data_IF_562012191228
#
_entry.id   IF_562012191228
#
_cell.length_a   1.000
_cell.length_b   1.000
_cell.length_c   1.000
_cell.angle_alpha   90.00
_cell.angle_beta   90.00
_cell.angle_gamma   90.00
#
_symmetry.space_group_name_H-M   'P 1'
#
loop_
_entity.id
_entity.type
_entity.pdbx_description
1 polymer ?
#
# COMPACT_ATOMS: atom_id res chain seq x y z
N UNK A 1 -35.79 20.85 22.61
CA UNK A 1 -36.41 22.04 21.48
C UNK A 1 -34.79 22.36 21.86
N UNK A 2 -33.71 22.63 21.01
CA UNK A 2 -33.97 22.67 19.43
C UNK A 2 -32.37 21.60 18.88
N UNK A 3 -32.84 20.59 17.85
CA UNK A 3 -31.98 19.87 16.54
C UNK A 3 -31.23 20.72 16.38
N UNK A 4 -29.66 20.46 16.01
CA UNK A 4 -28.81 21.62 14.81
C UNK A 4 -28.13 20.20 14.45
N UNK A 5 -29.02 19.80 13.13
CA UNK A 5 -28.76 18.77 12.26
C UNK A 5 -27.34 19.65 11.38
N UNK A 6 -25.55 19.11 11.68
CA UNK A 6 -25.28 19.96 10.49
C UNK A 6 -25.51 19.08 9.02
N UNK A 7 -26.44 19.42 8.19
CA UNK A 7 -26.44 18.78 7.21
C UNK A 7 -25.14 18.68 5.87
N UNK A 8 -24.51 17.81 6.17
CA UNK A 8 -23.44 17.83 5.28
C UNK A 8 -23.95 17.24 3.97
N UNK A 9 -23.72 18.14 3.08
CA UNK A 9 -23.89 17.48 1.37
C UNK A 9 -23.57 16.50 1.29
N UNK A 10 -24.60 15.62 0.83
CA UNK A 10 -24.52 14.11 -0.16
C UNK A 10 -23.58 14.95 -1.52
N UNK A 11 -23.83 15.64 -1.90
CA UNK A 11 -22.60 16.48 -3.12
C UNK A 11 -21.33 16.34 -3.36
N UNK A 12 -21.08 16.48 -1.77
CA UNK A 12 -19.48 16.84 -2.11
C UNK A 12 -18.91 15.17 -1.83
N UNK A 13 -19.39 14.42 -1.17
CA UNK A 13 -19.40 12.69 -0.96
C UNK A 13 -19.14 12.38 -2.63
N UNK A 14 -20.45 12.67 -3.38
CA UNK A 14 -20.26 12.20 -4.75
C UNK A 14 -19.49 12.68 -5.40
N UNK A 15 -18.64 13.75 -5.70
CA UNK A 15 -17.44 14.50 -6.09
C UNK A 15 -16.11 14.12 -5.99
N UNK A 16 -16.25 13.79 -4.80
CA UNK A 16 -14.88 12.73 -4.28
C UNK A 16 -14.88 11.95 -5.00
N UNK A 17 -15.65 10.57 -5.03
CA UNK A 17 -15.59 9.73 -5.68
C UNK A 17 -15.84 9.43 -6.89
N UNK A 18 -16.01 10.57 -7.82
CA UNK A 18 -16.14 10.86 -9.11
C UNK A 18 -14.52 10.64 -9.58
N UNK A 19 -14.00 12.05 -8.53
CA UNK A 19 -12.60 12.09 -9.05
C UNK A 19 -11.58 11.35 -8.52
N UNK A 20 -11.71 10.19 -7.65
CA UNK A 20 -11.25 8.83 -7.31
C UNK A 20 -11.54 7.53 -8.91
N UNK A 21 -12.83 7.52 -9.25
CA UNK A 21 -12.98 7.45 -10.47
C UNK A 21 -12.61 7.40 -11.79
N UNK A 22 -12.54 8.59 -11.99
CA UNK A 22 -12.30 9.48 -13.35
C UNK A 22 -10.32 9.20 -13.70
N UNK A 23 -10.02 9.33 -11.89
CA UNK A 23 -8.35 9.32 -12.21
C UNK A 23 -7.75 7.81 -11.95
N UNK A 24 -8.77 7.07 -11.69
CA UNK A 24 -8.51 5.56 -12.25
C UNK A 24 -8.55 4.90 -13.41
N UNK A 25 -9.92 5.93 -14.43
CA UNK A 25 -9.86 5.52 -15.60
C UNK A 25 -9.03 5.94 -16.61
N UNK A 26 -8.47 7.16 -15.99
CA UNK A 26 -7.49 8.10 -16.86
C UNK A 26 -5.79 7.08 -17.14
N UNK A 27 -6.01 6.09 -16.13
CA UNK A 27 -4.88 5.26 -15.98
C UNK A 27 -4.79 4.20 -17.05
N UNK A 28 -5.92 3.75 -17.62
CA UNK A 28 -6.13 2.28 -18.22
C UNK A 28 -5.69 2.97 -19.91
N UNK A 29 -4.55 2.51 -20.41
CA UNK A 29 -4.40 2.49 -22.18
C UNK A 29 -5.52 2.29 -22.55
N UNK A 30 -6.30 3.56 -23.66
CA UNK A 30 -7.69 2.62 -24.49
C UNK A 30 -6.67 1.86 -25.06
N UNK A 31 -7.03 0.46 -25.43
CA UNK A 31 -7.01 -0.17 -25.97
C UNK A 31 -7.28 -0.15 -27.73
N UNK A 32 -6.28 0.13 -28.81
CA UNK A 32 -7.09 0.18 -30.30
C UNK A 32 -7.83 -0.86 -30.54
N UNK A 33 -8.87 -1.09 -31.17
CA UNK A 33 -9.80 -1.81 -31.42
C UNK A 33 -9.16 -2.71 -32.40
N UNK A 34 -9.49 -3.77 -32.40
CA UNK A 34 -9.26 -5.11 -33.79
C UNK A 34 -9.59 -4.52 -34.74
N UNK A 35 -9.20 -4.02 -35.93
CA UNK A 35 -10.10 -4.02 -37.38
C UNK A 35 -9.68 -5.42 -37.83
N UNK A 36 -10.70 -5.66 -38.53
CA UNK A 36 -10.36 -7.16 -39.17
C UNK A 36 -9.48 -7.16 -40.46
N UNK A 37 -8.34 -8.44 -41.24
CA UNK A 37 -7.93 -8.71 -42.41
C UNK A 37 -8.09 -8.00 -44.02
N UNK A 38 -7.14 -7.63 -44.32
CA UNK A 38 -7.02 -7.78 -45.53
C UNK A 38 -5.61 -8.13 -45.80
N UNK A 39 -4.68 -8.48 -46.93
CA UNK A 39 -3.65 -8.81 -47.25
C UNK A 39 -3.32 -7.55 -48.79
N UNK A 40 -2.24 -6.74 -48.56
CA UNK A 40 -2.35 -6.09 -50.15
C UNK A 40 -0.48 -6.04 -49.80
N UNK A 41 0.91 -6.44 -50.42
CA UNK A 41 2.07 -6.03 -50.84
C UNK A 41 2.02 -4.96 -51.79
N UNK A 42 2.84 -4.02 -50.62
CA UNK A 42 3.94 -3.04 -51.52
C UNK A 42 4.61 -2.56 -50.66
N UNK A 43 6.12 -2.11 -51.71
CA UNK A 43 7.44 -1.02 -51.32
C UNK A 43 6.83 0.33 -51.85
N UNK A 44 7.72 1.07 -51.03
CA UNK A 44 8.10 2.58 -51.35
C UNK A 44 7.62 3.86 -51.07
N UNK A 45 8.12 4.48 -50.57
CA UNK A 45 8.65 6.27 -50.12
C UNK A 45 7.75 7.14 -49.90
N UNK A 46 8.75 8.01 -48.93
CA UNK A 46 8.45 9.35 -48.46
C UNK A 46 7.25 9.72 -47.83
N UNK A 47 7.31 10.19 -46.58
CA UNK A 47 6.62 11.13 -45.88
C UNK A 47 5.79 12.72 -46.20
N UNK A 48 4.29 12.72 -46.39
CA UNK A 48 4.06 13.98 -46.39
C UNK A 48 3.55 15.24 -44.87
N UNK A 49 4.23 16.31 -44.61
CA UNK A 49 4.48 17.21 -43.45
C UNK A 49 2.71 17.67 -43.43
N UNK A 50 1.51 17.27 -42.73
CA UNK A 50 0.49 17.96 -42.92
C UNK A 50 0.45 19.17 -41.55
N UNK A 51 0.18 20.14 -41.89
CA UNK A 51 0.03 21.97 -40.53
C UNK A 51 -1.14 21.25 -40.30
N UNK A 52 -1.69 21.69 -39.22
CA UNK A 52 -3.16 21.95 -39.21
C UNK A 52 -3.30 23.00 -38.12
N UNK A 53 -3.59 24.00 -39.13
CA UNK A 53 -4.06 25.33 -38.44
C UNK A 53 -5.61 25.34 -37.85
N UNK A 54 -5.07 25.78 -36.34
CA UNK A 54 -6.51 25.93 -35.48
C UNK A 54 -6.70 27.53 -35.58
N UNK A 55 -7.41 28.03 -35.99
CA UNK A 55 -8.22 29.35 -35.84
C UNK A 55 -9.16 29.47 -34.26
N UNK A 56 -8.37 30.39 -33.32
CA UNK A 56 -9.21 30.53 -31.70
C UNK A 56 -10.26 31.69 -32.24
N UNK A 57 -11.19 31.61 -31.61
CA UNK A 57 -11.98 33.44 -31.94
C UNK A 57 -11.51 34.15 -30.66
N UNK A 58 -11.50 35.22 -31.00
CA UNK A 58 -11.19 36.59 -30.29
C UNK A 58 -12.63 37.54 -29.44
N UNK A 59 -12.32 36.68 -28.24
CA UNK A 59 -12.78 37.02 -27.32
C UNK A 59 -12.54 38.63 -26.58
N UNK A 60 -14.09 39.59 -26.96
CA UNK A 60 -13.65 41.31 -26.49
C UNK A 60 -13.42 41.62 -25.13
N UNK A 61 -12.72 42.09 -24.12
CA UNK A 61 -12.24 42.50 -23.42
C UNK A 61 -13.55 43.48 -22.84
N UNK A 62 -13.93 43.33 -21.84
CA UNK A 62 -14.59 44.43 -20.78
C UNK A 62 -13.95 44.55 -19.44
N UNK A 63 -13.03 45.84 -19.49
CA UNK A 63 -12.38 45.83 -17.96
C UNK A 63 -12.90 46.35 -17.01
N UNK A 64 -12.64 45.57 -15.57
CA UNK A 64 -13.74 46.44 -14.28
C UNK A 64 -12.51 46.66 -13.47
N UNK A 65 -11.82 47.73 -13.23
CA UNK A 65 -10.76 48.20 -12.26
C UNK A 65 -11.26 48.19 -11.25
N UNK A 66 -10.65 47.16 -10.02
CA UNK A 66 -10.59 47.50 -8.46
C UNK A 66 -9.93 46.65 -7.70
N UNK A 67 -9.15 47.60 -7.00
CA UNK A 67 -7.75 48.29 -6.47
C UNK A 67 -7.27 47.36 -5.42
N UNK A 68 -6.16 46.83 -5.15
CA UNK A 68 -5.29 46.83 -4.02
C UNK A 68 -4.95 44.67 -4.00
N UNK A 69 -3.44 44.98 -4.59
CA UNK A 69 -2.24 43.70 -3.98
C UNK A 69 -1.55 43.87 -4.77
N UNK A 70 -0.32 44.54 -4.52
CA UNK A 70 1.07 44.00 -4.80
C UNK A 70 1.28 43.14 -4.99
N UNK A 71 0.64 42.21 -6.62
CA UNK A 71 1.03 41.34 -7.17
C UNK A 71 2.41 41.69 -7.84
N UNK A 72 3.80 40.96 -7.25
CA UNK A 72 4.84 41.14 -8.07
C UNK A 72 5.03 40.05 -8.99
N UNK A 73 4.11 39.25 -9.85
CA UNK A 73 3.72 38.89 -11.24
C UNK A 73 4.22 39.11 -12.20
N UNK A 74 4.90 39.64 -13.28
CA UNK A 74 5.07 40.26 -14.60
C UNK A 74 3.55 40.36 -15.14
N UNK A 75 3.75 41.26 -15.76
CA UNK A 75 2.37 41.67 -16.88
C UNK A 75 3.39 41.69 -18.49
N UNK A 76 2.36 41.01 -18.93
CA UNK A 76 2.42 40.74 -20.56
C UNK A 76 2.33 41.80 -21.03
N UNK A 77 3.63 42.29 -21.91
CA UNK A 77 4.23 43.55 -23.22
C UNK A 77 2.59 43.71 -23.80
N UNK A 78 1.93 42.92 -24.54
CA UNK A 78 1.22 42.99 -25.70
C UNK A 78 -0.14 43.40 -25.34
N UNK A 79 -0.42 42.90 -23.76
CA UNK A 79 -1.76 42.85 -23.60
C UNK A 79 -2.06 43.37 -21.91
N UNK A 80 -1.22 43.59 -20.89
CA UNK A 80 -1.13 43.93 -20.03
C UNK A 80 -1.84 42.97 -19.07
N UNK A 81 -2.11 41.51 -19.12
CA UNK A 81 -2.80 40.73 -18.60
C UNK A 81 -1.29 39.80 -17.51
N UNK A 82 -1.80 40.02 -16.38
CA UNK A 82 -0.73 39.43 -15.37
C UNK A 82 -0.77 37.77 -15.54
N UNK A 83 0.59 37.68 -15.89
CA UNK A 83 1.37 36.21 -16.37
C UNK A 83 1.27 35.68 -14.50
N UNK A 84 0.33 35.18 -14.53
CA UNK A 84 0.95 34.40 -13.21
C UNK A 84 1.37 32.80 -13.37
N UNK A 85 2.85 32.77 -13.16
CA UNK A 85 3.91 31.61 -13.72
C UNK A 85 3.39 30.22 -12.92
N UNK A 86 2.95 29.13 -14.17
CA UNK A 86 2.76 28.14 -13.33
C UNK A 86 3.64 27.67 -12.09
N UNK A 87 3.13 26.99 -11.35
CA UNK A 87 3.63 26.54 -10.19
C UNK A 87 5.34 25.85 -10.47
N UNK A 88 6.34 25.82 -10.15
CA UNK A 88 7.48 25.42 -10.75
C UNK A 88 7.42 24.19 -9.74
N UNK A 89 7.39 22.82 -10.22
CA UNK A 89 7.34 21.62 -9.16
C UNK A 89 9.13 21.44 -9.21
N UNK A 90 9.60 21.40 -7.87
CA UNK A 90 10.97 21.42 -7.86
C UNK A 90 11.26 19.63 -7.72
N UNK A 91 12.09 18.86 -8.77
CA UNK A 91 12.46 17.75 -8.35
C UNK A 91 13.62 17.58 -7.43
N UNK A 92 13.27 16.76 -6.54
CA UNK A 92 12.24 15.61 -7.02
C UNK A 92 10.96 15.87 -5.82
N UNK A 93 10.22 16.11 -6.43
CA UNK A 93 8.94 15.67 -5.49
C UNK A 93 8.92 14.96 -4.50
N UNK A 94 9.10 15.23 -3.26
CA UNK A 94 9.53 14.18 -2.01
C UNK A 94 8.06 14.24 -1.59
N UNK A 95 7.42 13.13 -2.26
CA UNK A 95 5.51 13.02 -1.17
C UNK A 95 5.93 12.15 0.16
N UNK A 96 6.25 13.34 1.67
CA UNK A 96 6.23 12.60 2.78
C UNK A 96 5.37 13.50 3.67
N UNK A 97 4.23 12.73 3.39
CA UNK A 97 2.76 13.26 4.11
C UNK A 97 3.28 13.24 5.58
N UNK A 98 2.22 14.23 6.30
CA UNK A 98 2.32 13.95 8.38
C UNK A 98 1.24 14.67 8.58
N UNK A 99 1.14 14.25 9.80
CA UNK A 99 -0.18 14.86 10.38
C UNK A 99 0.70 15.01 11.95
N UNK A 100 0.10 15.98 12.47
CA UNK A 100 0.50 16.10 13.97
C UNK A 100 -0.90 16.74 14.87
N UNK A 101 -1.07 15.53 16.59
CA UNK A 101 -2.55 15.57 16.92
C UNK A 101 -1.46 15.56 18.05
N UNK A 102 -1.72 17.08 19.03
CA UNK A 102 -1.01 16.76 20.53
C UNK A 102 0.54 16.80 20.33
N UNK A 103 0.89 15.84 21.23
CA UNK A 103 2.17 14.96 21.63
C UNK A 103 2.44 14.24 20.54
N UNK A 104 1.05 13.77 19.17
CA UNK A 104 1.11 12.93 18.65
C UNK A 104 1.93 13.35 17.44
N UNK A 105 2.74 12.38 16.97
CA UNK A 105 3.16 13.00 15.41
C UNK A 105 3.72 11.48 14.26
N UNK A 106 2.57 11.82 12.79
CA UNK A 106 3.15 10.43 11.83
C UNK A 106 3.42 10.79 10.87
N UNK A 107 4.20 10.36 10.06
CA UNK A 107 5.21 11.02 9.26
C UNK A 107 4.83 9.31 7.79
N UNK A 108 4.96 9.39 7.52
CA UNK A 108 5.02 8.19 5.96
C UNK A 108 5.66 9.04 4.93
N UNK A 109 6.39 8.24 4.39
CA UNK A 109 7.58 8.26 3.23
C UNK A 109 7.07 6.88 2.18
N UNK A 110 6.99 7.17 0.87
CA UNK A 110 6.58 6.70 -0.17
C UNK A 110 7.73 7.06 -1.37
N UNK A 111 8.43 5.56 -1.86
CA UNK A 111 9.41 5.94 -2.46
C UNK A 111 9.00 4.59 -3.79
N UNK A 112 9.91 5.03 -5.06
CA UNK A 112 9.81 3.55 -6.22
C UNK A 112 10.57 2.72 -5.07
N UNK A 113 10.53 1.54 -6.03
CA UNK A 113 11.07 -0.36 -5.74
C UNK A 113 12.30 0.25 -5.66
N UNK A 114 13.21 -0.39 -4.97
CA UNK A 114 14.55 -0.40 -5.01
C UNK A 114 15.65 -0.23 -6.00
N UNK A 115 16.31 0.09 -6.51
CA UNK A 115 17.45 -0.04 -7.65
C UNK A 115 18.11 -1.23 -7.44
N UNK A 116 18.63 -1.69 -8.80
CA UNK A 116 19.19 -2.99 -8.40
C UNK A 116 20.88 -3.30 -7.08
N UNK A 117 21.60 -1.74 -7.08
CA UNK A 117 22.58 -1.84 -6.33
C UNK A 117 21.83 -1.94 -4.77
N UNK A 118 20.83 -1.46 -4.45
CA UNK A 118 20.17 -1.84 -3.10
C UNK A 118 19.57 -2.87 -2.97
N UNK A 119 19.40 -3.33 -3.73
CA UNK A 119 18.77 -4.66 -4.10
C UNK A 119 19.68 -5.72 -3.65
N UNK A 120 20.89 -6.03 -4.47
CA UNK A 120 22.08 -6.63 -4.25
C UNK A 120 22.41 -6.56 -2.86
N UNK A 121 22.80 -5.27 -2.27
CA UNK A 121 22.94 -5.38 -0.91
C UNK A 121 21.92 -5.91 0.08
N UNK A 122 20.89 -5.70 -0.36
CA UNK A 122 19.72 -6.58 1.02
C UNK A 122 19.47 -7.66 0.44
N UNK A 123 19.64 -8.33 -0.68
CA UNK A 123 19.99 -9.74 -0.86
C UNK A 123 21.21 -10.30 0.01
N UNK A 124 22.21 -9.58 -0.21
CA UNK A 124 23.44 -10.13 0.75
C UNK A 124 23.05 -10.09 1.84
N UNK A 125 22.35 -8.91 2.58
CA UNK A 125 22.32 -8.76 3.98
C UNK A 125 21.38 -10.22 4.40
N UNK A 126 20.41 -10.06 3.62
CA UNK A 126 19.30 -11.01 4.04
C UNK A 126 19.86 -12.62 4.25
N UNK A 127 20.63 -12.93 2.73
CA UNK A 127 20.73 -13.82 2.73
C UNK A 127 19.92 -14.98 1.66
N UNK A 128 19.13 -14.27 1.00
CA UNK A 128 18.19 -14.96 -0.23
C UNK A 128 17.39 -13.62 -0.78
N UNK A 129 17.03 -14.28 -1.96
CA UNK A 129 16.58 -13.23 -2.93
C UNK A 129 15.50 -12.40 -2.52
N UNK A 130 15.16 -10.94 -2.47
CA UNK A 130 14.07 -10.40 -1.90
C UNK A 130 12.70 -10.43 -2.88
N UNK A 131 11.57 -10.17 -2.32
CA UNK A 131 10.46 -10.08 -3.54
C UNK A 131 10.60 -8.78 -4.57
N UNK A 132 10.18 -9.55 -5.66
CA UNK A 132 10.23 -9.02 -7.27
C UNK A 132 10.35 -7.08 -7.01
N UNK A 133 9.23 -6.88 -6.04
CA UNK A 133 8.48 -5.47 -5.95
C UNK A 133 8.77 -4.95 -4.10
N UNK A 134 10.05 -4.95 -4.14
CA UNK A 134 10.69 -4.45 -3.04
C UNK A 134 10.78 -2.85 -2.85
N UNK A 135 9.31 -2.33 -1.74
CA UNK A 135 9.76 -0.59 -1.57
C UNK A 135 10.41 -0.67 0.16
N UNK A 136 11.80 -0.91 -0.44
CA UNK A 136 12.51 -0.59 0.85
C UNK A 136 12.53 0.99 1.59
N UNK A 137 12.49 1.72 0.96
CA UNK A 137 12.15 3.22 1.70
C UNK A 137 11.10 3.75 1.88
N UNK A 138 10.14 2.82 1.61
CA UNK A 138 8.79 2.86 2.43
C UNK A 138 8.53 2.75 4.02
N UNK A 139 8.33 3.76 4.17
CA UNK A 139 8.22 4.25 5.94
C UNK A 139 7.10 4.61 6.71
N UNK A 140 6.55 4.05 7.82
CA UNK A 140 4.91 4.81 8.16
C UNK A 140 5.82 4.97 9.82
N UNK A 141 6.05 5.98 9.97
CA UNK A 141 6.82 6.35 11.77
C UNK A 141 5.66 6.86 12.16
N UNK A 142 5.33 6.37 13.65
CA UNK A 142 4.59 7.43 14.73
C UNK A 142 5.70 7.72 16.24
N UNK A 143 5.56 9.33 16.75
CA UNK A 143 6.02 9.19 17.70
C UNK A 143 4.98 10.02 18.30
N UNK A 144 5.34 9.30 19.61
CA UNK A 144 5.04 9.99 20.74
C UNK A 144 5.92 11.02 21.58
N UNK A 145 5.44 12.12 21.50
CA UNK A 145 6.56 13.42 22.59
C UNK A 145 6.45 13.83 23.91
N UNK A 146 6.82 13.67 24.41
CA UNK A 146 7.14 14.26 26.25
C UNK A 146 6.75 16.04 25.66
N UNK A 147 6.55 16.70 26.96
CA UNK A 147 6.65 18.01 27.01
C UNK A 147 7.85 18.61 26.42
N UNK A 148 9.01 18.15 26.71
CA UNK A 148 10.15 18.64 26.17
C UNK A 148 10.75 18.07 24.89
N UNK A 149 9.69 18.00 23.88
CA UNK A 149 9.74 17.28 22.79
C UNK A 149 10.70 15.84 22.65
N UNK A 150 10.94 15.48 23.47
CA UNK A 150 11.69 13.98 23.70
C UNK A 150 10.85 12.99 22.65
N UNK A 151 11.42 11.69 22.33
CA UNK A 151 10.70 10.68 21.66
C UNK A 151 10.39 9.88 23.08
N UNK A 152 8.92 10.06 23.33
CA UNK A 152 8.58 8.98 24.19
C UNK A 152 8.46 7.30 24.40
N UNK A 153 7.62 7.48 22.86
CA UNK A 153 7.06 6.16 22.35
C UNK A 153 6.91 6.15 21.38
N UNK A 154 7.82 5.26 19.92
CA UNK A 154 8.04 5.31 18.69
C UNK A 154 7.77 3.73 18.10
N UNK A 155 6.78 3.81 16.70
CA UNK A 155 6.84 2.15 16.13
C UNK A 155 6.94 2.83 14.60
N UNK A 156 8.01 2.05 14.35
CA UNK A 156 8.20 2.09 12.80
C UNK A 156 7.50 0.99 12.07
N UNK A 157 6.92 1.25 10.88
CA UNK A 157 7.06 -0.09 9.60
C UNK A 157 7.65 0.42 8.45
N UNK A 158 8.57 -0.76 8.17
CA UNK A 158 8.96 -0.60 6.85
C UNK A 158 9.29 -2.27 6.20
N UNK A 159 9.53 -2.46 4.86
CA UNK A 159 9.52 -3.37 4.35
C UNK A 159 11.05 -4.26 4.70
N UNK A 160 12.43 -3.72 5.32
CA UNK A 160 13.19 -4.36 5.74
C UNK A 160 13.56 -4.99 6.74
N UNK A 161 12.22 -4.49 7.73
CA UNK A 161 12.79 -5.02 9.12
C UNK A 161 11.35 -6.57 8.82
N UNK A 162 10.59 -6.20 8.00
CA UNK A 162 9.71 -7.26 7.95
C UNK A 162 10.51 -8.36 7.53
N UNK A 163 11.20 -7.97 6.31
CA UNK A 163 11.96 -9.25 5.39
C UNK A 163 12.79 -9.90 6.76
N UNK A 164 13.56 -9.22 7.47
CA UNK A 164 14.91 -9.90 8.34
C UNK A 164 13.78 -11.28 9.26
N UNK A 165 12.98 -11.08 9.30
CA UNK A 165 12.08 -11.77 10.02
C UNK A 165 11.14 -13.51 9.13
N UNK A 166 11.27 -13.44 8.01
CA UNK A 166 11.56 -14.52 6.84
C UNK A 166 12.27 -15.52 7.24
N UNK A 167 11.80 -16.80 7.48
CA UNK A 167 12.13 -17.95 8.26
C UNK A 167 13.32 -18.40 7.10
N UNK A 168 14.47 -18.41 7.61
CA UNK A 168 15.50 -19.27 6.78
C UNK A 168 16.05 -20.30 6.89
N UNK A 169 17.13 -21.47 6.72
CA UNK A 169 17.02 -22.52 6.43
C UNK A 169 16.03 -23.18 7.03
N UNK A 170 14.97 -23.22 6.47
CA UNK A 170 13.64 -23.99 6.48
C UNK A 170 13.67 -25.65 5.68
N UNK A 171 13.01 -26.37 6.45
CA UNK A 171 13.70 -27.92 5.75
C UNK A 171 12.41 -27.75 4.90
N UNK A 172 12.93 -28.41 3.26
CA UNK A 172 11.93 -28.83 2.48
C UNK A 172 11.28 -29.16 2.39
N UNK A 173 10.66 -30.12 3.41
CA UNK A 173 8.95 -30.63 3.95
C UNK A 173 8.31 -29.71 4.78
N UNK A 174 8.83 -28.65 5.08
CA UNK A 174 8.12 -27.59 5.50
C UNK A 174 7.79 -26.51 4.75
N UNK A 175 8.89 -26.16 3.29
CA UNK A 175 8.13 -25.10 2.49
C UNK A 175 6.41 -25.45 2.09
N UNK A 176 6.03 -24.50 1.91
CA UNK A 176 4.53 -24.36 1.09
C UNK A 176 5.03 -25.09 -0.06
N UNK A 177 4.57 -26.35 -0.19
CA UNK A 177 4.68 -27.00 -2.12
C UNK A 177 3.11 -26.33 -3.14
N UNK A 178 3.94 -25.81 -4.09
CA UNK A 178 3.50 -25.35 -5.04
C UNK A 178 2.71 -26.63 -6.04
N UNK A 179 1.40 -26.34 -6.02
CA UNK A 179 0.75 -27.57 -6.80
C UNK A 179 1.34 -28.38 -7.67
N UNK A 180 2.06 -27.66 -8.73
CA UNK A 180 3.26 -28.78 -9.45
C UNK A 180 4.76 -28.70 -9.13
N UNK A 181 4.43 -28.33 -7.92
CA UNK A 181 6.08 -28.84 -7.09
C UNK A 181 6.31 -30.09 -7.23
N UNK A 182 5.78 -31.00 -7.03
CA UNK A 182 6.05 -32.42 -7.02
C UNK A 182 6.08 -32.92 -8.32
N UNK A 183 5.74 -32.30 -9.53
CA UNK A 183 6.17 -33.04 -10.87
C UNK A 183 7.66 -32.61 -11.35
N UNK A 184 8.10 -31.07 -10.72
CA UNK A 184 9.53 -30.58 -10.49
C UNK A 184 10.19 -31.27 -10.01
N UNK A 185 10.10 -31.96 -8.33
CA UNK A 185 11.05 -32.26 -7.59
C UNK A 185 10.91 -34.00 -7.98
N UNK A 186 10.36 -34.58 -9.06
CA UNK A 186 9.73 -36.09 -9.36
C UNK A 186 11.18 -36.05 -10.28
N UNK A 187 10.71 -34.91 -11.18
CA UNK A 187 11.75 -34.74 -12.48
C UNK A 187 13.00 -34.27 -12.64
N UNK A 188 13.23 -33.91 -10.96
CA UNK A 188 14.62 -33.80 -10.76
C UNK A 188 15.35 -34.83 -9.41
N UNK A 189 14.86 -35.59 -9.31
CA UNK A 189 15.08 -36.55 -8.51
C UNK A 189 15.72 -38.34 -9.50
N UNK A 190 15.50 -37.49 -10.65
CA UNK A 190 15.74 -38.74 -11.99
C UNK A 190 17.17 -37.76 -12.47
N UNK A 191 17.59 -36.58 -12.11
CA UNK A 191 18.71 -36.48 -11.95
C UNK A 191 19.99 -36.45 -10.93
N UNK A 192 20.61 -37.44 -10.93
CA UNK A 192 21.82 -37.63 -10.02
C UNK A 192 22.83 -36.35 -10.59
N UNK A 193 22.80 -35.23 -9.37
CA UNK A 193 24.07 -34.64 -9.69
C UNK A 193 23.97 -33.61 -8.65
N UNK A 194 24.57 -33.31 -7.47
CA UNK A 194 24.23 -33.40 -6.14
C UNK A 194 24.73 -31.70 -6.15
N UNK A 195 25.57 -31.11 -6.92
CA UNK A 195 26.64 -29.60 -7.03
C UNK A 195 25.98 -28.53 -7.37
N UNK A 196 24.45 -28.68 -7.40
CA UNK A 196 23.58 -27.98 -7.69
C UNK A 196 23.11 -27.01 -6.30
N UNK A 197 23.39 -28.18 -5.31
CA UNK A 197 22.26 -27.73 -3.54
C UNK A 197 23.01 -26.68 -3.10
N UNK A 198 24.40 -26.42 -2.82
CA UNK A 198 25.05 -25.55 -2.02
C UNK A 198 24.41 -24.09 -2.20
N UNK A 199 23.68 -23.17 -2.83
CA UNK A 199 23.71 -22.28 -3.39
C UNK A 199 22.78 -21.51 -2.81
N UNK A 200 21.64 -22.06 -2.38
CA UNK A 200 20.62 -21.82 -1.81
C UNK A 200 19.91 -22.05 -0.51
N UNK A 201 20.30 -21.72 0.39
CA UNK A 201 20.27 -22.19 1.69
C UNK A 201 18.35 -21.82 2.07
N UNK A 202 17.44 -23.39 2.28
CA UNK A 202 16.16 -23.44 2.01
C UNK A 202 15.46 -22.29 2.81
N UNK A 203 14.82 -21.46 2.67
CA UNK A 203 14.40 -19.68 3.15
C UNK A 203 12.70 -19.84 2.86
N UNK A 204 11.88 -19.42 3.30
CA UNK A 204 10.66 -19.21 2.58
C UNK A 204 10.41 -18.27 2.02
N UNK A 205 10.38 -19.13 0.39
CA UNK A 205 10.17 -18.35 -0.71
C UNK A 205 8.59 -17.64 -0.74
N UNK A 206 7.52 -17.65 0.20
CA UNK A 206 6.73 -17.28 0.44
C UNK A 206 6.83 -15.66 0.90
N UNK A 207 7.73 -15.70 1.61
CA UNK A 207 7.88 -14.32 2.02
C UNK A 207 7.11 -14.17 3.38
N UNK A 208 6.62 -15.07 4.01
CA UNK A 208 6.14 -15.31 4.97
C UNK A 208 6.88 -14.37 6.31
N UNK A 209 5.95 -13.48 7.17
CA UNK A 209 6.78 -13.10 7.95
C UNK A 209 5.68 -12.63 9.24
N UNK A 210 6.32 -12.68 10.29
CA UNK A 210 5.24 -12.24 11.24
C UNK A 210 5.23 -11.01 12.08
N UNK A 211 5.76 -9.76 11.20
CA UNK A 211 6.19 -8.52 11.78
C UNK A 211 5.30 -7.90 12.10
N UNK A 212 4.80 -7.09 12.88
CA UNK A 212 4.29 -6.32 14.24
C UNK A 212 4.53 -4.79 14.11
N UNK A 213 5.47 -4.48 13.35
CA UNK A 213 6.41 -3.07 13.73
C UNK A 213 7.70 -3.20 14.33
N UNK A 214 8.22 -2.17 14.63
CA UNK A 214 9.84 -1.93 14.36
C UNK A 214 9.50 -0.98 15.32
N UNK A 215 9.52 -1.20 17.40
CA UNK A 215 9.34 -0.43 18.40
C UNK A 215 10.72 -0.25 18.70
N UNK A 216 11.12 1.41 18.43
CA UNK A 216 12.46 2.16 19.12
C UNK A 216 12.41 2.53 20.27
N UNK A 217 11.17 2.19 20.77
CA UNK A 217 11.07 3.01 22.74
C UNK A 217 11.56 1.69 23.46
N UNK A 218 12.01 2.05 24.44
CA UNK A 218 12.42 1.40 25.44
C UNK A 218 11.06 1.30 26.55
N UNK A 219 10.53 1.59 26.13
CA UNK A 219 8.79 1.30 26.98
C UNK A 219 8.17 -0.41 26.02
N UNK A 220 8.39 -1.42 26.86
CA UNK A 220 7.67 -2.18 26.44
C UNK A 220 5.88 -3.05 26.55
N UNK A 221 5.51 -3.20 25.31
CA UNK A 221 4.99 -3.49 25.30
C UNK A 221 4.41 -5.22 26.41
N UNK A 222 2.78 -4.86 27.11
CA UNK A 222 2.46 -5.83 27.93
C UNK A 222 1.47 -7.28 26.56
N UNK A 223 1.63 -8.21 26.92
CA UNK A 223 0.61 -9.25 26.06
C UNK A 223 -0.74 -9.89 27.50
N UNK A 224 -1.57 -8.51 26.63
CA UNK A 224 -3.43 -8.66 27.37
C UNK A 224 -3.90 -8.94 26.14
N UNK A 225 -4.70 -9.64 26.48
CA UNK A 225 -5.85 -10.39 25.02
C UNK A 225 -7.23 -9.77 25.40
N UNK A 226 -7.19 -9.16 26.88
CA UNK A 226 -8.77 -8.89 27.39
C UNK A 226 -8.52 -7.49 26.51
N UNK A 227 -7.72 -6.74 26.20
CA UNK A 227 -8.29 -5.14 25.50
C UNK A 227 -7.91 -5.28 24.17
N UNK A 228 -9.68 -5.61 23.97
CA UNK A 228 -9.76 -4.69 22.53
C UNK A 228 -9.47 -3.57 21.54
N UNK A 229 -9.84 -3.74 20.64
CA UNK A 229 -9.62 -2.46 19.89
C UNK A 229 -10.96 -1.69 19.55
N UNK A 230 -11.34 -0.62 19.96
CA UNK A 230 -12.76 -0.32 19.94
C UNK A 230 -13.32 0.45 18.89
N UNK A 231 -13.53 -0.83 18.31
CA UNK A 231 -14.27 -0.51 16.91
C UNK A 231 -15.51 0.68 16.51
N UNK A 232 -16.44 0.85 17.51
CA UNK A 232 -16.71 1.81 17.67
C UNK A 232 -16.60 3.68 17.18
N UNK A 233 -15.15 3.64 17.72
CA UNK A 233 -14.70 5.34 17.56
C UNK A 233 -14.25 5.27 16.42
N UNK A 234 -13.83 4.62 15.63
CA UNK A 234 -13.04 3.92 14.26
C UNK A 234 -14.52 4.02 13.05
N UNK A 235 -15.89 3.98 13.59
CA UNK A 235 -16.92 3.76 12.46
C UNK A 235 -17.41 4.89 12.36
N UNK A 236 -17.64 6.32 13.25
CA UNK A 236 -18.08 7.51 13.30
C UNK A 236 -17.42 8.65 13.21
N UNK A 237 -15.36 8.69 13.41
CA UNK A 237 -14.96 9.66 13.23
C UNK A 237 -14.44 9.74 11.66
N UNK A 238 -14.52 11.09 11.46
CA UNK A 238 -13.96 11.41 10.52
C UNK A 238 -12.55 11.89 10.26
N UNK A 239 -11.38 10.78 8.89
CA UNK A 239 -10.55 10.67 8.51
C UNK A 239 -9.33 11.94 8.39
N UNK A 240 -9.06 12.78 9.27
CA UNK A 240 -7.99 13.61 9.09
C UNK A 240 -7.02 13.34 8.00
N UNK A 241 -6.69 12.19 8.25
CA UNK A 241 -5.03 11.70 7.84
C UNK A 241 -5.24 10.57 6.97
N UNK A 242 -4.84 9.66 5.79
CA UNK A 242 -4.88 8.33 5.21
C UNK A 242 -3.95 8.65 4.46
N UNK A 243 -3.02 6.70 4.28
CA UNK A 243 -2.25 6.75 3.93
C UNK A 243 -2.46 5.18 3.42
N UNK A 244 -2.03 3.99 1.99
CA UNK A 244 -2.30 3.49 1.75
C UNK A 244 -0.97 3.06 1.07
N UNK A 245 0.08 2.01 1.14
CA UNK A 245 1.06 2.02 0.90
C UNK A 245 1.38 0.27 0.33
N UNK A 246 2.05 0.31 -0.07
CA UNK A 246 3.14 -1.62 -0.29
C UNK A 246 4.28 -1.25 0.44
N UNK A 247 4.48 -2.32 1.20
CA UNK A 247 5.94 -2.33 1.20
C UNK A 247 6.60 -3.27 0.88
N UNK A 248 6.19 -4.57 0.13
CA UNK A 248 6.57 -5.51 -0.62
C UNK A 248 5.57 -6.18 -1.43
N UNK A 249 5.97 -6.67 -2.62
CA UNK A 249 4.92 -7.73 -3.36
C UNK A 249 6.13 -8.58 -4.45
N UNK A 250 5.63 -9.87 -4.29
CA UNK A 250 5.88 -10.98 -5.31
C UNK A 250 5.06 -11.93 -5.97
N UNK A 251 5.34 -12.30 -7.28
CA UNK A 251 4.14 -12.79 -8.09
C UNK A 251 4.15 -14.51 -7.78
N UNK A 252 5.07 -15.14 -7.26
CA UNK A 252 5.88 -16.18 -6.69
C UNK A 252 6.08 -16.95 -8.31
N UNK A 253 6.23 -16.41 -8.92
CA UNK A 253 6.39 -17.11 -10.48
C UNK A 253 5.28 -17.78 -10.96
N UNK A 254 4.52 -16.78 -10.63
CA UNK A 254 3.24 -16.59 -11.59
C UNK A 254 2.33 -17.80 -10.96
N UNK A 255 3.20 -18.23 -9.44
CA UNK A 255 1.76 -19.29 -8.97
C UNK A 255 1.20 -18.52 -7.36
N UNK A 256 1.07 -17.46 -7.38
CA UNK A 256 -0.09 -16.70 -6.13
C UNK A 256 0.97 -15.32 -6.27
N UNK A 257 0.63 -14.69 -4.75
CA UNK A 257 1.04 -13.70 -4.52
C UNK A 257 1.56 -13.58 -2.80
N UNK A 258 2.60 -12.68 -2.68
CA UNK A 258 2.50 -12.75 -1.57
C UNK A 258 2.65 -10.88 -1.29
N UNK A 259 1.91 -10.26 -0.45
CA UNK A 259 1.63 -9.05 -0.52
C UNK A 259 1.42 -8.03 0.73
N UNK A 260 2.90 -7.53 1.33
CA UNK A 260 2.57 -6.97 2.30
C UNK A 260 2.26 -5.53 2.31
N UNK A 261 1.02 -4.90 2.44
CA UNK A 261 0.47 -3.32 2.50
C UNK A 261 0.75 -2.94 3.74
N UNK A 262 -0.01 -1.91 4.09
CA UNK A 262 0.08 -0.76 5.13
C UNK A 262 -0.98 0.25 4.52
N UNK A 263 -1.79 0.26 5.60
CA UNK A 263 -3.20 1.50 5.74
C UNK A 263 -2.84 2.22 6.88
N UNK A 264 -2.88 3.27 7.26
CA UNK A 264 -3.11 4.25 8.18
C UNK A 264 -4.23 4.84 8.25
N UNK A 265 -4.84 5.42 9.30
CA UNK A 265 -6.24 5.83 9.38
C UNK A 265 -6.03 6.75 10.78
N UNK A 266 -5.88 8.16 10.71
CA UNK A 266 -5.94 9.15 12.03
C UNK A 266 -7.03 9.99 11.95
N UNK A 267 -7.25 9.94 12.71
CA UNK A 267 -8.84 10.64 13.50
C UNK A 267 -8.53 11.80 14.37
N UNK A 268 -9.41 12.50 14.65
CA UNK A 268 -9.33 13.51 16.00
C UNK A 268 -8.75 13.05 17.21
N UNK A 269 -9.38 12.04 17.29
CA UNK A 269 -9.18 11.08 18.59
C UNK A 269 -8.49 9.93 19.10
N UNK A 270 -8.04 9.22 17.82
CA UNK A 270 -7.19 8.38 17.64
C UNK A 270 -7.11 8.18 16.42
N UNK A 271 -5.73 6.98 16.48
CA UNK A 271 -5.30 6.53 14.90
C UNK A 271 -5.12 4.92 15.15
N UNK A 272 -5.39 4.24 13.70
CA UNK A 272 -5.34 3.24 13.31
C UNK A 272 -4.23 3.02 12.12
N UNK A 273 -3.32 1.86 12.53
CA UNK A 273 -2.78 0.96 11.43
C UNK A 273 -3.47 -0.11 11.48
N UNK A 274 -3.38 -0.62 10.03
CA UNK A 274 -3.67 -1.96 9.50
C UNK A 274 -2.49 -2.16 8.77
N UNK A 275 -1.10 -2.82 9.02
CA UNK A 275 -0.19 -3.56 8.14
C UNK A 275 -0.99 -5.50 7.88
N UNK A 276 -0.76 -5.53 6.52
CA UNK A 276 -1.38 -6.53 6.02
C UNK A 276 -0.71 -7.58 5.32
N UNK A 277 -0.11 -8.74 5.88
CA UNK A 277 0.42 -9.58 4.72
C UNK A 277 -0.51 -10.85 4.48
N UNK A 278 -0.70 -10.31 3.00
CA UNK A 278 -2.10 -11.51 2.41
C UNK A 278 -0.46 -12.24 1.35
N UNK A 279 -0.97 -13.69 1.98
CA UNK A 279 -0.51 -14.75 0.84
C UNK A 279 -1.72 -15.48 0.39
N UNK A 280 -1.63 -15.56 -1.15
CA UNK A 280 -2.05 -16.71 -1.47
C UNK A 280 -1.30 -17.59 -3.02
N UNK A 281 -1.17 -19.58 -2.25
CA UNK A 281 -0.54 -20.00 -3.38
C UNK A 281 -1.53 -20.61 -4.39
N UNK A 282 -1.50 -20.74 -5.33
CA UNK A 282 -2.82 -21.14 -6.12
C UNK A 282 -3.35 -22.50 -5.93
N UNK A 283 -4.09 -22.99 -5.59
CA UNK A 283 -4.69 -24.34 -5.72
C UNK A 283 -4.01 -24.55 -4.18
N UNK A 284 -3.41 -24.18 -3.44
CA UNK A 284 -3.07 -24.34 -2.58
C UNK A 284 -3.56 -23.83 -1.59
N UNK A 285 -3.00 -22.52 -0.66
CA UNK A 285 -3.62 -21.80 0.75
C UNK A 285 -3.32 -20.48 0.66
N UNK A 286 -4.67 -20.07 1.46
CA UNK A 286 -4.45 -18.34 1.64
C UNK A 286 -4.14 -18.35 3.12
N UNK A 287 -3.26 -17.15 3.49
CA UNK A 287 -2.84 -16.87 4.66
C UNK A 287 -2.86 -15.50 4.63
N UNK A 288 -3.26 -14.96 5.94
CA UNK A 288 -2.97 -13.55 6.42
C UNK A 288 -3.05 -13.22 7.79
N UNK A 289 -1.70 -12.30 7.66
CA UNK A 289 -0.92 -12.11 8.89
C UNK A 289 -1.57 -10.63 8.84
N UNK A 290 -2.65 -9.92 10.43
CA UNK A 290 -3.02 -8.58 10.19
C UNK A 290 -1.72 -8.08 11.44
N UNK A 291 -1.66 -7.02 11.24
CA UNK A 291 -0.92 -6.56 12.57
C UNK A 291 -1.72 -5.10 12.38
N UNK A 292 -2.47 -4.89 13.71
CA UNK A 292 -3.56 -3.52 13.78
C UNK A 292 -2.89 -2.65 15.16
N UNK A 293 -2.55 -1.26 14.55
CA UNK A 293 -1.58 -0.84 15.84
C UNK A 293 -3.07 0.37 16.06
N UNK A 294 -3.79 0.34 17.47
CA UNK A 294 -4.36 1.44 17.61
C UNK A 294 -4.11 2.14 19.21
N UNK A 295 -4.09 3.33 18.39
CA UNK A 295 -3.96 5.11 19.92
C UNK A 295 -5.05 5.39 19.99
N UNK A 296 -5.31 5.78 21.28
CA UNK A 296 -6.15 6.44 21.54
C UNK A 296 -5.23 7.85 22.40
N UNK A 297 -5.51 8.96 21.72
CA UNK A 297 -4.83 10.07 21.90
C UNK A 297 -4.95 10.83 23.26
N UNK A 298 -6.56 10.40 23.32
CA UNK A 298 -7.13 11.05 25.20
C UNK A 298 -6.37 10.75 26.32
N UNK A 299 -6.45 9.19 26.06
CA UNK A 299 -6.27 8.41 27.08
C UNK A 299 -4.88 7.75 26.96
N UNK A 300 -4.06 7.65 26.09
CA UNK A 300 -2.55 7.71 26.02
C UNK A 300 -2.24 5.87 26.10
N UNK A 301 -3.15 5.13 25.59
CA UNK A 301 -3.73 3.74 25.34
C UNK A 301 -2.97 3.39 24.11
N UNK A 302 -1.93 2.17 23.34
CA UNK A 302 -1.39 1.96 22.31
C UNK A 302 -1.87 0.30 23.00
N UNK A 303 -2.76 -0.29 21.57
CA UNK A 303 -3.28 -1.64 21.66
C UNK A 303 -2.33 -1.87 20.09
N UNK A 304 -1.91 -2.90 21.03
CA UNK A 304 -1.58 -3.50 19.15
C UNK A 304 -2.00 -5.21 19.39
N UNK A 305 -2.93 -5.36 18.57
CA UNK A 305 -3.54 -6.97 18.21
C UNK A 305 -2.52 -7.58 16.78
N UNK A 306 -2.15 -8.80 16.57
CA UNK A 306 -1.63 -9.06 15.88
C UNK A 306 -2.34 -10.47 15.35
N UNK A 307 -2.81 -11.37 14.44
CA UNK A 307 -3.96 -12.15 14.11
C UNK A 307 -3.21 -12.64 12.52
N UNK A 308 -3.30 -14.19 12.61
CA UNK A 308 -2.76 -15.32 11.70
C UNK A 308 -3.98 -15.92 11.43
N UNK A 309 -4.32 -15.70 10.08
CA UNK A 309 -5.76 -16.12 9.12
C UNK A 309 -5.56 -16.78 8.47
N UNK A 310 -5.68 -18.47 8.13
CA UNK A 310 -5.44 -19.06 7.28
C UNK A 310 -7.08 -20.26 6.80
N UNK A 311 -6.78 -20.28 5.06
CA UNK A 311 -8.19 -21.21 4.56
C UNK A 311 -7.07 -21.76 3.04
N UNK A 312 -7.28 -23.31 3.42
CA UNK A 312 -7.28 -23.94 1.88
C UNK A 312 -7.80 -23.14 0.69
N UNK A 313 -7.38 -23.19 -0.44
CA UNK A 313 -7.58 -22.79 -1.43
C UNK A 313 -8.99 -22.88 -1.75
N UNK A 314 -9.35 -24.57 -1.48
CA UNK A 314 -10.43 -25.08 -1.95
C UNK A 314 -11.59 -24.65 -1.39
N UNK A 315 -11.22 -24.32 0.41
CA UNK A 315 -12.47 -23.68 1.17
C UNK A 315 -13.11 -22.47 0.67
N UNK A 316 -11.94 -21.46 0.82
CA UNK A 316 -12.41 -20.01 0.03
C UNK A 316 -13.04 -20.54 -1.13
N UNK A 317 -13.06 -21.38 -2.22
CA UNK A 317 -13.44 -21.39 -3.40
C UNK A 317 -14.83 -21.63 -3.44
N UNK A 318 -15.12 -22.80 -2.27
CA UNK A 318 -16.67 -23.42 -1.88
C UNK A 318 -17.61 -22.51 -1.12
N UNK A 319 -17.04 -21.26 -0.31
CA UNK A 319 -17.67 -19.80 -0.38
C UNK A 319 -17.56 -19.03 -0.95
N UNK A 320 -17.22 -19.07 -2.65
CA UNK A 320 -18.07 -18.08 -3.53
C UNK A 320 -19.01 -19.02 -4.38
N UNK A 321 -19.95 -18.03 -3.79
CA UNK A 321 -21.71 -18.69 -4.75
C UNK A 321 -21.63 -18.42 -5.46
N UNK A 322 -22.07 -19.55 -6.55
CA UNK A 322 -22.15 -19.53 -8.06
C UNK A 322 -23.28 -18.21 -8.69
N UNK A 323 -22.75 -17.26 -9.31
CA UNK A 323 -23.04 -16.02 -9.86
C UNK A 323 -22.87 -14.48 -9.03
N UNK A 324 -21.91 -14.88 -8.40
CA UNK A 324 -21.35 -13.20 -7.77
C UNK A 324 -20.24 -12.64 -8.69
N UNK A 325 -19.87 -13.20 -9.28
CA UNK A 325 -19.19 -12.19 -10.96
C UNK A 325 -18.10 -13.64 -10.94
N UNK A 326 -16.74 -13.08 -11.32
CA UNK A 326 -15.59 -13.79 -11.37
C UNK A 326 -14.86 -13.96 -10.04
N UNK A 327 -15.09 -15.60 -9.62
CA UNK A 327 -14.31 -16.33 -8.57
C UNK A 327 -12.84 -15.96 -8.00
N UNK A 328 -12.63 -15.56 -9.14
CA UNK A 328 -11.19 -15.22 -9.09
C UNK A 328 -10.90 -13.59 -8.67
N UNK A 329 -11.79 -12.47 -8.95
CA UNK A 329 -11.86 -11.14 -8.61
C UNK A 329 -11.81 -11.44 -7.22
N UNK A 330 -13.18 -12.14 -6.44
CA UNK A 330 -13.31 -12.42 -4.76
C UNK A 330 -11.97 -12.76 -4.53
N UNK A 331 -11.36 -13.61 -4.27
CA UNK A 331 -9.85 -14.72 -4.13
C UNK A 331 -8.85 -13.38 -4.60
N UNK A 332 -8.49 -12.43 -5.16
CA UNK A 332 -8.13 -11.26 -4.68
C UNK A 332 -8.10 -9.82 -4.27
N UNK A 333 -9.22 -9.98 -3.59
CA UNK A 333 -10.05 -8.97 -2.60
C UNK A 333 -9.42 -9.48 -1.10
N UNK A 334 -8.36 -9.44 -0.91
CA UNK A 334 -7.52 -9.43 0.59
C UNK A 334 -8.92 -9.05 1.71
N UNK A 335 -9.66 -8.37 2.05
CA UNK A 335 -10.40 -7.91 2.77
C UNK A 335 -11.35 -9.07 2.66
N UNK A 336 -12.03 -9.56 1.90
CA UNK A 336 -13.01 -10.59 1.20
C UNK A 336 -12.59 -11.78 1.86
N UNK A 337 -11.15 -12.29 1.80
CA UNK A 337 -10.25 -13.37 2.01
C UNK A 337 -10.34 -13.02 3.27
N UNK A 338 -9.97 -12.23 4.50
CA UNK A 338 -9.62 -12.37 5.28
C UNK A 338 -10.75 -12.49 6.52
N UNK A 339 -11.97 -12.28 5.61
CA UNK A 339 -13.31 -12.12 6.31
C UNK A 339 -13.98 -13.89 6.32
N UNK A 340 -13.31 -14.49 5.29
CA UNK A 340 -13.52 -15.64 4.66
C UNK A 340 -12.71 -17.17 5.62
N UNK A 341 -11.65 -16.54 5.85
CA UNK A 341 -10.04 -17.37 6.54
C UNK A 341 -10.81 -17.46 7.78
N UNK A 342 -10.02 -18.84 8.62
CA UNK A 342 -10.38 -19.04 9.85
C UNK A 342 -9.19 -18.38 10.71
N UNK A 343 -9.69 -17.87 11.72
CA UNK A 343 -8.65 -17.86 12.59
C UNK A 343 -7.93 -18.81 13.37
N UNK A 344 -6.25 -18.77 13.33
CA UNK A 344 -5.46 -19.70 13.88
C UNK A 344 -4.63 -19.10 15.00
N UNK A 345 -4.56 -17.62 15.35
CA UNK A 345 -3.72 -17.26 15.95
C UNK A 345 -4.48 -15.87 16.05
N UNK A 346 -4.32 -15.29 17.55
CA UNK A 346 -4.42 -14.17 17.66
C UNK A 346 -4.02 -13.83 19.08
N UNK A 347 -3.25 -12.38 19.41
CA UNK A 347 -2.82 -11.98 20.42
C UNK A 347 -2.71 -10.76 20.57
N UNK A 348 -3.26 -9.84 21.63
CA UNK A 348 -2.85 -8.33 21.66
C UNK A 348 -1.85 -7.82 22.60
N UNK A 349 -1.38 -7.01 22.83
CA UNK A 349 -0.09 -6.29 23.33
C UNK A 349 -0.92 -4.74 24.24
N UNK A 350 -0.79 -4.23 25.06
CA UNK A 350 -1.15 -2.97 25.45
C UNK A 350 0.59 -2.29 25.66
N UNK A 351 0.12 -1.08 25.68
CA UNK A 351 1.07 -0.09 26.70
C UNK A 351 -0.31 1.27 27.23
N UNK A 352 0.55 1.36 28.44
CA UNK A 352 -0.26 2.35 28.97
C UNK A 352 0.93 3.81 29.15
N UNK A 353 0.90 4.75 27.91
CA UNK A 353 1.56 5.77 28.12
C UNK A 353 2.01 6.94 29.47
N UNK A 354 2.55 8.02 29.56
CA UNK A 354 2.55 8.81 30.63
C UNK A 354 1.91 10.49 29.62
N UNK A 355 1.64 10.84 30.26
CA UNK A 355 0.68 12.23 30.05
C UNK A 355 2.20 12.94 29.51
#
# INVERSE_FOLDING_TARGET
MTDRKINIDSIHIDNARKMSQLTQKSRIPARPGQSMTTNLTQKWSSSPKVAHHVSVPALSTKTSTSSHNSCSNPQCDHCGSVIVPAPVATLPLTDAPSISIGNWEVFTTRKPILNSQDTEQLEKTLGFPIPEMTFGHNKVQVFKLSEDRSIEWSIDFNAIDALKMVRKNVDPSELLQVSYAQDWVNARQHRKGDEIMEIFRPFDWSYTSDYKGTITSEVPMTIDNSKAIPTSKLQTGSILFFNDMILFEDELGDNGISLLNIKIRVMKDCLLILQRLFLRVDNVIFRVYDTRVYIDFEKLEVIREFKRLEASYQEIRLQINVGTGDPRALMRDTAWVADHCKEVFKEREYVQLSG
#
